data_IF_568788007450
#
_entry.id   IF_568788007450
#
_cell.length_a   1.000
_cell.length_b   1.000
_cell.length_c   1.000
_cell.angle_alpha   90.00
_cell.angle_beta   90.00
_cell.angle_gamma   90.00
#
_symmetry.space_group_name_H-M   'P 1'
#
loop_
_entity.id
_entity.type
_entity.pdbx_description
1 polymer ?
#
# COMPACT_ATOMS: atom_id res chain seq x y z
N UNK A 1 3.78 -29.18 -20.74
CA UNK A 1 4.41 -27.89 -19.68
C UNK A 1 4.44 -28.28 -18.61
N UNK A 2 5.93 -27.93 -17.95
CA UNK A 2 5.50 -27.82 -16.29
C UNK A 2 4.84 -26.53 -15.44
N UNK A 3 3.53 -26.95 -15.05
CA UNK A 3 3.42 -26.00 -13.77
C UNK A 3 3.90 -25.29 -13.31
N UNK A 4 4.17 -23.93 -13.38
CA UNK A 4 5.56 -23.54 -12.54
C UNK A 4 4.34 -23.31 -11.13
N UNK A 5 4.70 -24.34 -10.31
CA UNK A 5 4.45 -23.57 -8.64
C UNK A 5 4.78 -22.64 -8.30
N UNK A 6 3.91 -21.54 -8.42
CA UNK A 6 4.45 -20.29 -7.46
C UNK A 6 5.26 -20.40 -6.02
N UNK A 7 6.63 -20.37 -6.33
CA UNK A 7 7.39 -20.75 -5.16
C UNK A 7 6.58 -20.68 -3.85
N UNK A 8 6.84 -21.02 -2.95
CA UNK A 8 5.95 -20.77 -1.28
C UNK A 8 6.38 -19.68 -1.18
N UNK A 9 5.67 -18.55 -1.26
CA UNK A 9 6.69 -16.85 -0.99
C UNK A 9 6.93 -16.97 1.06
N UNK A 10 7.97 -16.53 0.83
CA UNK A 10 8.43 -16.85 2.41
C UNK A 10 7.80 -15.83 3.71
N UNK A 11 6.48 -15.60 3.45
CA UNK A 11 5.65 -14.69 4.08
C UNK A 11 5.02 -15.31 5.04
N UNK A 12 5.05 -15.74 6.15
CA UNK A 12 4.39 -16.24 7.33
C UNK A 12 3.35 -15.47 7.97
N UNK A 13 3.48 -14.47 8.30
CA UNK A 13 2.55 -13.25 8.89
C UNK A 13 2.80 -12.31 7.83
N UNK A 14 1.99 -11.97 6.66
CA UNK A 14 3.18 -10.75 5.69
C UNK A 14 1.65 -9.83 6.32
N UNK A 15 2.48 -8.60 6.28
CA UNK A 15 2.17 -7.31 6.48
C UNK A 15 1.55 -6.16 5.09
N UNK A 16 1.01 -5.28 5.46
CA UNK A 16 1.62 -4.19 4.35
C UNK A 16 1.20 -2.70 4.95
N UNK A 17 1.94 -1.85 4.52
CA UNK A 17 1.61 -0.22 5.00
C UNK A 17 0.74 0.34 3.91
N UNK A 18 -0.03 0.80 4.67
CA UNK A 18 -0.89 2.00 3.60
C UNK A 18 -0.73 3.25 4.28
N UNK A 19 -1.07 4.52 3.98
CA UNK A 19 -1.81 5.69 4.23
C UNK A 19 -3.03 5.46 4.71
N UNK A 20 -3.74 6.30 5.93
CA UNK A 20 -4.38 7.17 6.25
C UNK A 20 -5.25 7.99 4.74
N UNK A 21 -6.97 7.70 5.22
CA UNK A 21 -7.72 7.28 5.34
C UNK A 21 -7.82 5.42 5.14
N UNK A 22 -7.07 4.92 3.87
CA UNK A 22 -7.52 3.69 2.98
C UNK A 22 -7.03 2.47 4.28
N UNK A 23 -6.02 2.79 5.34
CA UNK A 23 -5.46 1.55 6.40
C UNK A 23 -7.11 1.42 7.04
N UNK A 24 -7.82 2.15 7.49
CA UNK A 24 -9.03 1.93 8.34
C UNK A 24 -10.00 1.57 7.35
N UNK A 25 -10.49 2.27 6.55
CA UNK A 25 -11.03 2.12 5.42
C UNK A 25 -11.50 0.75 4.60
N UNK A 26 -10.24 -0.01 4.64
CA UNK A 26 -9.90 -1.21 4.76
C UNK A 26 -10.28 -2.40 5.43
N UNK A 27 -9.84 -2.41 6.82
CA UNK A 27 -9.84 -3.13 7.48
C UNK A 27 -11.46 -2.86 8.56
N UNK A 28 -12.42 -2.02 7.72
CA UNK A 28 -13.80 -1.67 8.21
C UNK A 28 -13.76 -1.96 7.12
N UNK A 29 -13.85 -2.79 6.29
CA UNK A 29 -14.76 -3.34 4.74
C UNK A 29 -15.23 -2.50 4.01
N UNK A 30 -14.98 -1.08 4.40
CA UNK A 30 -16.07 -0.19 3.57
C UNK A 30 -14.79 -0.28 1.84
N UNK A 31 -13.59 0.26 1.93
CA UNK A 31 -12.46 -0.28 0.91
C UNK A 31 -12.29 -2.03 0.95
N UNK A 32 -13.27 -2.22 -0.44
CA UNK A 32 -12.91 -3.81 -1.04
C UNK A 32 -11.82 -3.90 -1.84
N UNK A 33 -11.09 -2.76 -2.49
CA UNK A 33 -10.15 -3.14 -3.42
C UNK A 33 -8.76 -2.37 -3.46
N UNK A 34 -7.67 -2.89 -3.35
CA UNK A 34 -6.78 -2.24 -3.29
C UNK A 34 -5.53 -2.07 -4.65
N UNK A 35 -5.33 -0.96 -4.97
CA UNK A 35 -4.75 -0.66 -6.16
C UNK A 35 -2.97 -1.01 -6.34
N UNK A 36 -2.43 -1.75 -6.95
CA UNK A 36 -0.89 -1.83 -7.10
C UNK A 36 -0.84 -1.70 -8.04
N UNK A 37 1.02 -1.31 -8.47
CA UNK A 37 2.04 -1.71 -9.24
C UNK A 37 2.52 -2.86 -9.64
N UNK A 38 1.81 -4.07 -8.52
CA UNK A 38 2.44 -5.33 -9.01
C UNK A 38 1.41 -6.18 -8.09
N UNK A 39 1.57 -7.56 -9.23
CA UNK A 39 0.59 -8.84 -8.45
C UNK A 39 0.67 -9.03 -6.51
N UNK A 40 -0.56 -9.56 -6.27
CA UNK A 40 -0.22 -9.94 -4.64
C UNK A 40 1.12 -11.23 -4.75
N UNK A 41 1.68 -11.06 -4.01
CA UNK A 41 2.95 -12.40 -4.19
C UNK A 41 2.41 -13.39 -2.72
N UNK A 42 1.15 -13.23 -2.06
CA UNK A 42 0.65 -13.63 -1.16
C UNK A 42 -0.86 -14.05 -1.59
N UNK A 43 -1.54 -15.19 -1.01
CA UNK A 43 -2.60 -16.05 -0.91
C UNK A 43 -3.01 -16.22 0.18
N UNK A 44 -4.46 -15.38 1.09
CA UNK A 44 -4.89 -15.83 2.55
C UNK A 44 -4.45 -14.52 3.28
N UNK A 45 -4.03 -14.45 4.24
CA UNK A 45 -4.06 -13.30 5.62
C UNK A 45 -3.41 -12.50 4.86
N UNK A 46 -3.73 -11.31 4.73
CA UNK A 46 -2.74 -10.01 4.92
C UNK A 46 -2.97 -9.35 6.25
N UNK A 47 -2.03 -8.84 7.11
CA UNK A 47 -2.08 -7.85 7.95
C UNK A 47 -1.97 -6.07 7.29
N UNK A 48 -2.58 -5.39 8.23
CA UNK A 48 -2.51 -4.03 7.79
C UNK A 48 -2.18 -3.08 8.64
N UNK A 49 -1.13 -2.31 8.68
CA UNK A 49 -0.38 -1.42 9.16
C UNK A 49 -0.77 0.30 8.56
N UNK A 50 -1.07 1.00 9.41
CA UNK A 50 -0.87 2.70 9.14
C UNK A 50 -0.19 3.08 9.08
N UNK A 51 0.40 3.92 7.70
CA UNK A 51 1.61 4.73 7.44
C UNK A 51 1.62 5.63 8.77
N UNK A 52 2.78 6.56 8.91
CA UNK A 52 2.98 7.81 10.43
C UNK A 52 2.60 8.62 9.67
N UNK A 53 2.21 8.86 8.13
CA UNK A 53 1.55 10.39 7.88
C UNK A 53 0.29 10.52 8.37
N UNK A 54 -0.07 11.59 9.21
CA UNK A 54 -1.25 11.96 9.57
C UNK A 54 -2.35 12.19 8.18
N UNK A 55 -3.61 11.82 8.12
CA UNK A 55 -4.40 12.26 7.23
C UNK A 55 -4.97 13.79 7.26
N UNK A 56 -4.80 14.62 5.89
CA UNK A 56 -5.52 15.63 6.04
C UNK A 56 -7.05 15.67 6.39
N UNK A 57 -8.00 16.29 7.08
CA UNK A 57 -9.16 16.44 7.41
C UNK A 57 -10.22 16.08 6.23
N UNK A 58 -9.90 17.05 5.21
CA UNK A 58 -10.26 17.32 3.70
C UNK A 58 -10.19 15.93 2.91
N UNK A 59 -8.79 15.51 3.51
CA UNK A 59 -8.43 13.80 2.61
C UNK A 59 -9.56 12.68 3.51
N UNK A 60 -9.73 13.13 4.69
CA UNK A 60 -10.97 11.63 4.93
C UNK A 60 -12.18 12.32 4.59
N UNK A 61 -12.62 13.28 5.05
CA UNK A 61 -13.72 13.96 4.52
C UNK A 61 -14.37 13.61 2.81
N UNK A 62 -13.53 13.47 1.91
CA UNK A 62 -13.18 13.35 0.69
C UNK A 62 -13.96 11.93 0.09
N UNK A 63 -12.80 10.94 0.87
CA UNK A 63 -12.95 9.59 1.00
C UNK A 63 -14.10 8.93 1.72
N UNK A 64 -14.75 9.92 2.59
CA UNK A 64 -15.94 9.18 3.09
C UNK A 64 -17.21 9.35 2.77
N UNK A 65 -17.13 10.80 1.49
CA UNK A 65 -18.53 11.04 0.62
C UNK A 65 -18.01 10.01 -0.57
N UNK A 66 -16.78 10.01 -0.95
CA UNK A 66 -16.65 8.96 -2.37
C UNK A 66 -17.35 7.48 -1.66
N UNK A 67 -17.07 6.96 -1.02
CA UNK A 67 -17.45 5.65 -0.35
C UNK A 67 -19.21 5.87 -0.03
N UNK A 68 -19.34 6.92 0.36
CA UNK A 68 -20.51 7.00 0.67
C UNK A 68 -22.07 7.47 -0.66
N UNK A 69 -21.17 7.46 -1.22
CA UNK A 69 -21.97 8.32 -3.20
C UNK A 69 -21.65 6.57 -3.76
N UNK A 70 -20.42 5.88 -3.58
CA UNK A 70 -20.83 4.42 -4.06
C UNK A 70 -21.47 3.38 -3.31
N UNK A 71 -22.05 3.23 -2.38
CA UNK A 71 -22.71 2.60 -1.51
C UNK A 71 -24.32 2.73 -1.78
N UNK A 72 -24.24 4.15 -1.75
CA UNK A 72 -26.06 5.26 -1.86
C UNK A 72 -26.13 4.52 -3.33
N UNK A 73 -25.55 4.56 -4.23
CA UNK A 73 -25.68 3.68 -5.66
C UNK A 73 -26.31 2.21 -5.63
N UNK A 74 -25.35 1.24 -4.71
CA UNK A 74 -26.22 0.06 -4.30
C UNK A 74 -27.03 -0.03 -3.33
N UNK A 75 -27.89 1.04 -3.28
CA UNK A 75 -29.07 1.52 -2.19
C UNK A 75 -29.02 1.06 -0.58
N UNK A 76 -27.34 1.38 -0.77
CA UNK A 76 -27.04 1.43 1.23
C UNK A 76 -26.44 2.80 1.28
N UNK A 77 -27.63 3.16 2.72
CA UNK A 77 -26.93 4.62 2.95
C UNK A 77 -26.49 4.34 4.64
N UNK A 78 -26.93 3.65 5.23
CA UNK A 78 -26.51 3.70 6.57
C UNK A 78 -24.84 3.03 6.60
N UNK A 79 -24.00 3.89 6.02
CA UNK A 79 -22.61 3.45 6.53
C UNK A 79 -21.98 3.98 7.49
N UNK A 80 -21.44 3.24 8.67
CA UNK A 80 -20.77 3.48 9.69
C UNK A 80 -19.10 3.86 9.31
N UNK A 81 -18.73 4.95 9.38
CA UNK A 81 -17.31 5.16 8.93
C UNK A 81 -16.34 5.20 10.74
N UNK A 82 -15.14 5.41 10.35
CA UNK A 82 -14.07 5.08 11.67
C UNK A 82 -14.59 6.23 12.44
N UNK A 83 -14.60 6.42 13.81
CA UNK A 83 -14.38 8.00 14.56
C UNK A 83 -12.96 8.46 14.13
N UNK A 84 -12.10 7.35 14.06
CA UNK A 84 -10.28 7.91 14.61
C UNK A 84 -9.51 6.99 13.34
N UNK A 85 -8.25 7.94 12.79
CA UNK A 85 -7.70 7.12 11.95
C UNK A 85 -6.39 6.87 12.33
N UNK A 86 -6.02 6.26 13.49
CA UNK A 86 -4.50 6.15 13.68
C UNK A 86 -3.46 5.80 13.03
N UNK A 87 -2.19 6.52 12.97
CA UNK A 87 -1.11 6.31 12.11
C UNK A 87 0.13 5.67 13.29
N UNK A 88 1.11 4.78 12.61
CA UNK A 88 2.12 4.03 12.96
C UNK A 88 1.52 2.95 13.87
N UNK A 89 0.34 2.56 13.02
CA UNK A 89 -0.13 1.38 13.60
C UNK A 89 -0.83 0.00 13.23
N UNK A 90 -0.70 -1.34 13.51
CA UNK A 90 -1.17 -2.51 13.27
C UNK A 90 -2.73 -2.34 13.99
N UNK A 91 -3.30 -2.25 12.32
CA UNK A 91 -5.10 -1.77 12.91
C UNK A 91 -5.64 -3.43 12.59
N UNK A 92 -5.19 -4.66 11.92
CA UNK A 92 -6.40 -5.31 11.93
C UNK A 92 -5.33 -6.77 10.50
N UNK A 93 -6.35 -7.45 9.61
CA UNK A 93 -6.19 -8.24 8.66
C UNK A 93 -7.22 -8.46 7.81
N UNK A 94 -7.24 -8.37 6.90
CA UNK A 94 -8.04 -8.84 5.66
C UNK A 94 -7.52 -10.52 5.09
N UNK A 95 -8.25 -10.93 4.51
CA UNK A 95 -8.33 -12.75 4.28
C UNK A 95 -8.99 -12.53 2.70
N UNK A 96 -8.01 -13.43 1.82
CA UNK A 96 -7.83 -13.42 0.76
C UNK A 96 -7.87 -12.25 -0.43
N UNK A 97 -6.65 -11.97 -1.03
CA UNK A 97 -6.16 -10.85 -1.97
C UNK A 97 -6.25 -11.45 -2.86
N UNK A 98 -7.68 -11.67 -3.76
CA UNK A 98 -7.50 -11.96 -4.89
C UNK A 98 -7.07 -11.19 -6.22
N UNK A 99 -6.16 -11.04 -6.79
CA UNK A 99 -5.71 -10.33 -8.36
C UNK A 99 -6.84 -10.01 -9.03
N UNK A 100 -7.25 -8.53 -9.29
CA UNK A 100 -8.22 -8.53 -10.85
C UNK A 100 -7.06 -7.64 -11.47
N UNK A 101 -7.81 -7.52 -12.51
CA UNK A 101 -7.07 -6.68 -13.71
C UNK A 101 -7.66 -5.86 -14.32
N UNK A 102 -8.61 -5.05 -13.55
CA UNK A 102 -9.79 -3.69 -13.67
C UNK A 102 -9.67 -2.80 -12.88
N UNK A 103 -9.38 -1.88 -13.10
CA UNK A 103 -8.84 -0.56 -12.44
C UNK A 103 -8.13 0.43 -12.94
N UNK A 104 -7.87 1.47 -12.12
CA UNK A 104 -7.24 2.38 -12.58
C UNK A 104 -5.43 2.38 -12.06
N UNK A 105 -5.17 1.37 -12.06
CA UNK A 105 -4.11 0.82 -11.67
C UNK A 105 -3.84 -0.96 -12.50
N UNK A 106 -2.37 -1.57 -12.64
CA UNK A 106 -2.13 -2.53 -13.07
C UNK A 106 -2.75 -3.97 -12.47
N UNK A 107 -2.59 -4.08 -11.51
CA UNK A 107 -3.25 -4.78 -10.68
C UNK A 107 -4.34 -4.24 -9.08
N UNK A 108 -5.14 -5.16 -8.79
CA UNK A 108 -6.46 -4.48 -7.87
C UNK A 108 -6.88 -5.97 -7.61
N UNK A 109 -5.90 -5.72 -5.86
CA UNK A 109 -6.35 -6.76 -4.49
C UNK A 109 -7.73 -6.57 -4.15
N UNK A 110 -8.63 -7.93 -4.59
CA UNK A 110 -10.22 -7.87 -3.47
C UNK A 110 -9.40 -8.37 -2.11
N UNK A 111 -9.68 -7.80 -0.87
CA UNK A 111 -9.85 -8.09 0.02
C UNK A 111 -11.48 -8.09 0.96
N UNK A 112 -10.82 -9.59 1.12
CA UNK A 112 -12.12 -10.00 1.89
C UNK A 112 -12.25 -10.24 3.41
N UNK A 113 -13.56 -10.30 4.36
CA UNK A 113 -13.53 -10.71 5.55
C UNK A 113 -12.52 -9.85 6.29
N UNK A 114 -13.01 -8.80 6.44
CA UNK A 114 -12.07 -7.80 7.59
C UNK A 114 -11.95 -7.89 8.39
N UNK A 115 -11.06 -8.04 9.49
CA UNK A 115 -10.73 -8.37 10.82
C UNK A 115 -10.18 -6.89 11.24
N UNK A 116 -10.49 -6.34 12.63
CA UNK A 116 -10.27 -5.50 13.26
C UNK A 116 -9.60 -6.00 14.78
N UNK A 117 -8.23 -5.15 15.27
CA UNK A 117 -7.48 -5.16 16.33
C UNK A 117 -9.14 -4.35 17.38
N UNK A 118 -9.20 -4.84 18.28
CA UNK A 118 -10.00 -4.20 19.68
C UNK A 118 -9.03 -3.18 19.89
N UNK A 119 -8.06 -3.09 20.05
CA UNK A 119 -6.80 -2.17 20.37
C UNK A 119 -5.76 -2.57 19.34
N UNK A 120 -5.17 -1.58 18.11
CA UNK A 120 -4.57 -1.39 17.59
C UNK A 120 -2.80 -1.23 18.08
N UNK A 121 -1.86 -2.42 17.44
CA UNK A 121 -0.31 -2.11 18.28
C UNK A 121 0.40 -0.95 17.46
N UNK A 122 1.08 -0.40 18.28
CA UNK A 122 2.17 0.64 18.18
C UNK A 122 3.52 0.08 17.38
N UNK A 123 3.93 -0.25 16.19
CA UNK A 123 5.36 -0.50 15.47
C UNK A 123 5.37 0.54 14.32
N UNK A 124 6.82 0.24 13.80
CA UNK A 124 7.25 0.77 12.62
C UNK A 124 6.54 0.06 11.35
N UNK A 125 6.27 0.50 10.36
CA UNK A 125 5.66 -0.28 8.98
C UNK A 125 6.90 0.44 8.29
N UNK A 126 7.10 -0.73 7.34
CA UNK A 126 8.06 -0.91 6.27
C UNK A 126 7.47 -0.76 5.15
N UNK A 127 8.23 -0.60 3.76
CA UNK A 127 7.91 -0.52 1.72
C UNK A 127 7.94 -2.01 1.88
N UNK A 128 6.67 -2.54 0.86
CA UNK A 128 6.49 -3.39 0.35
C UNK A 128 5.85 -4.52 1.06
N UNK A 129 5.49 -5.69 0.76
CA UNK A 129 5.33 -7.23 1.95
C UNK A 129 6.61 -7.48 2.97
N UNK A 130 5.91 -7.14 3.93
CA UNK A 130 6.77 -7.66 5.16
C UNK A 130 6.84 -8.76 6.30
N UNK A 131 7.09 -9.37 6.56
CA UNK A 131 6.75 -10.55 7.67
C UNK A 131 6.38 -9.45 9.11
N UNK A 132 5.82 -9.98 9.67
CA UNK A 132 4.91 -9.48 11.39
C UNK A 132 6.40 -10.20 12.26
N UNK A 133 6.65 -9.15 13.11
CA UNK A 133 7.65 -10.22 14.59
C UNK A 133 6.51 -11.23 14.97
N UNK A 134 7.30 -12.58 15.55
CA UNK A 134 6.70 -13.26 16.11
C UNK A 134 5.76 -12.88 17.28
N UNK A 135 6.27 -12.06 18.45
CA UNK A 135 5.78 -11.80 19.39
C UNK A 135 4.52 -10.58 18.73
N UNK A 136 4.38 -9.71 17.90
CA UNK A 136 3.12 -8.92 17.47
C UNK A 136 2.36 -9.51 17.09
N UNK A 137 2.76 -10.82 16.01
CA UNK A 137 1.60 -11.29 15.63
C UNK A 137 0.91 -12.25 16.09
N UNK A 138 1.61 -13.11 17.32
CA UNK A 138 0.55 -13.89 18.49
C UNK A 138 -0.09 -13.31 19.48
N UNK A 139 0.30 -11.73 19.73
CA UNK A 139 -0.48 -10.90 20.39
C UNK A 139 -1.84 -10.35 19.41
N UNK A 140 -1.19 -10.09 18.45
CA UNK A 140 -2.54 -9.56 17.05
C UNK A 140 -3.61 -10.59 17.02
N UNK A 141 -3.24 -12.27 17.24
CA UNK A 141 -4.20 -12.62 16.92
C UNK A 141 -5.44 -12.68 17.69
N UNK A 142 -4.81 -13.05 18.88
CA UNK A 142 -5.82 -12.82 19.91
C UNK A 142 -6.26 -12.00 20.39
N UNK A 143 -6.37 -10.40 19.57
CA UNK A 143 -6.70 -9.27 20.01
C UNK A 143 -8.09 -8.86 18.54
N UNK A 144 -8.04 -10.02 17.25
CA UNK A 144 -8.96 -9.72 16.27
C UNK A 144 -10.38 -10.34 16.22
N UNK A 145 -11.29 -8.76 16.13
CA UNK A 145 -12.51 -9.42 15.82
C UNK A 145 -13.01 -8.91 14.64
N UNK A 146 -13.96 -10.08 14.44
CA UNK A 146 -14.84 -9.88 12.86
C UNK A 146 -15.47 -8.46 12.55
N UNK A 147 -15.40 -7.56 11.61
CA UNK A 147 -16.25 -6.55 11.09
C UNK A 147 -17.66 -7.01 10.08
N UNK A 148 -18.31 -6.60 10.67
CA UNK A 148 -19.95 -6.75 9.85
C UNK A 148 -19.82 -5.39 8.96
N UNK A 149 -19.01 -6.23 7.73
CA UNK A 149 -18.73 -4.98 6.61
C UNK A 149 -20.26 -4.51 6.12
N UNK A 150 -20.26 -3.25 5.76
CA UNK A 150 -21.13 -3.03 4.66
C UNK A 150 -22.20 -3.97 3.48
N UNK A 151 -22.68 -4.23 3.44
CA UNK A 151 -23.85 -5.13 2.04
C UNK A 151 -22.94 -5.23 0.63
N UNK A 152 -22.18 -6.13 0.17
CA UNK A 152 -21.02 -6.38 -0.56
C UNK A 152 -21.69 -5.64 -1.81
N UNK A 153 -21.09 -4.18 -2.29
CA UNK A 153 -21.31 -3.80 -3.54
C UNK A 153 -20.79 -4.92 -4.63
N UNK A 154 -21.17 -5.21 -5.53
CA UNK A 154 -21.77 -6.68 -6.05
C UNK A 154 -20.37 -5.73 -7.50
N UNK A 155 -19.03 -6.48 -7.24
CA UNK A 155 -18.13 -6.04 -8.69
C UNK A 155 -18.36 -7.46 -9.42
N UNK A 156 -18.73 -7.51 -10.34
CA UNK A 156 -18.96 -9.01 -11.34
C UNK A 156 -17.81 -9.18 -11.51
N UNK A 157 -17.92 -10.68 -11.45
CA UNK A 157 -16.44 -10.89 -11.52
C UNK A 157 -16.53 -11.67 -12.87
N UNK A 158 -15.90 -11.40 -13.50
CA UNK A 158 -15.37 -12.15 -14.95
C UNK A 158 -16.03 -13.45 -15.36
N UNK A 159 -15.84 -14.78 -14.51
CA UNK A 159 -16.26 -15.39 -14.32
C UNK A 159 -16.95 -16.06 -12.59
N UNK A 160 -18.56 -16.65 -12.43
CA UNK A 160 -18.91 -16.86 -11.41
C UNK A 160 -18.31 -18.12 -10.79
N UNK A 161 -17.72 -19.04 -11.89
CA UNK A 161 -17.71 -20.29 -11.62
C UNK A 161 -16.23 -20.42 -11.20
N UNK A 162 -15.33 -19.78 -11.71
CA UNK A 162 -13.84 -19.51 -10.92
C UNK A 162 -13.54 -18.15 -10.48
N UNK A 163 -13.83 -18.04 -9.03
CA UNK A 163 -13.18 -16.81 -8.54
C UNK A 163 -12.08 -17.05 -8.33
N UNK A 164 -10.97 -17.12 -9.47
CA UNK A 164 -9.24 -17.46 -9.40
C UNK A 164 -9.05 -17.52 -10.78
N UNK A 165 -10.09 -17.36 -11.56
CA UNK A 165 -9.71 -17.22 -13.29
C UNK A 165 -9.20 -15.52 -13.36
N UNK A 166 -7.88 -15.79 -13.98
CA UNK A 166 -7.45 -14.03 -14.44
C UNK A 166 -7.51 -14.17 -15.70
N UNK A 167 -8.30 -15.19 -16.08
CA UNK A 167 -8.76 -14.85 -17.46
C UNK A 167 -9.91 -13.65 -17.76
N UNK A 168 -9.72 -12.51 -19.16
CA UNK A 168 -11.05 -11.88 -19.13
C UNK A 168 -12.31 -12.90 -19.35
N UNK A 169 -12.64 -13.40 -18.49
CA UNK A 169 -14.27 -13.91 -19.14
C UNK A 169 -14.81 -13.16 -20.27
N UNK A 170 -15.45 -13.78 -21.17
CA UNK A 170 -15.87 -13.24 -22.34
C UNK A 170 -17.05 -12.30 -21.11
N UNK A 171 -17.06 -10.89 -21.18
CA UNK A 171 -18.74 -10.64 -20.84
C UNK A 171 -19.74 -11.26 -21.83
N UNK A 172 -20.32 -12.32 -21.76
CA UNK A 172 -21.33 -12.37 -22.50
C UNK A 172 -22.07 -11.58 -22.45
N UNK A 173 -22.71 -11.55 -23.49
CA UNK A 173 -23.77 -10.05 -23.55
C UNK A 173 -25.18 -9.99 -22.94
N UNK A 174 -25.00 -9.43 -21.96
CA UNK A 174 -26.45 -9.12 -20.99
C UNK A 174 -26.93 -8.85 -22.36
N UNK A 175 -28.64 -9.53 -21.99
CA UNK A 175 -29.10 -9.53 -23.13
C UNK A 175 -29.65 -8.04 -23.67
N UNK A 176 -29.67 -6.97 -24.50
CA UNK A 176 -29.54 -5.93 -24.50
C UNK A 176 -29.96 -4.90 -23.56
N UNK A 177 -28.61 -4.66 -22.93
CA UNK A 177 -29.38 -3.24 -22.03
C UNK A 177 -29.50 -2.26 -23.30
N UNK A 178 -31.04 -2.18 -23.86
CA UNK A 178 -31.50 -1.34 -24.52
C UNK A 178 -30.74 0.32 -24.49
N UNK A 179 -30.14 0.47 -25.42
CA UNK A 179 -29.31 2.01 -25.74
C UNK A 179 -29.66 2.76 -24.36
N UNK A 180 -28.53 2.17 -23.01
CA UNK A 180 -28.56 3.24 -21.98
C UNK A 180 -28.19 4.85 -22.99
N UNK A 181 -29.41 5.56 -22.69
CA UNK A 181 -29.03 7.02 -22.67
C UNK A 181 -27.89 7.56 -21.70
N UNK A 182 -27.16 8.31 -21.91
CA UNK A 182 -26.07 8.66 -21.09
C UNK A 182 -26.94 9.55 -20.27
N UNK A 183 -26.92 8.79 -18.70
CA UNK A 183 -27.68 8.57 -17.30
C UNK A 183 -26.22 9.84 -16.99
N UNK A 184 -26.78 10.95 -17.03
CA UNK A 184 -25.31 11.51 -16.40
C UNK A 184 -25.49 11.13 -14.90
N UNK A 185 -24.44 11.45 -14.52
CA UNK A 185 -23.80 11.02 -13.45
C UNK A 185 -23.83 12.38 -12.23
N UNK A 186 -24.97 11.56 -11.33
CA UNK A 186 -25.31 12.78 -10.73
C UNK A 186 -24.14 13.72 -9.88
N UNK A 187 -24.18 14.68 -9.66
CA UNK A 187 -22.90 15.53 -9.75
C UNK A 187 -22.15 15.74 -8.57
N UNK A 188 -23.20 15.22 -7.55
CA UNK A 188 -22.31 14.19 -5.98
C UNK A 188 -21.01 13.55 -6.34
N UNK A 189 -21.76 12.40 -7.26
CA UNK A 189 -20.97 11.29 -7.27
C UNK A 189 -19.71 11.72 -8.13
N UNK A 190 -19.95 13.04 -8.83
CA UNK A 190 -18.86 13.51 -10.03
C UNK A 190 -17.83 14.53 -9.15
N UNK A 191 -18.40 15.11 -8.00
CA UNK A 191 -17.53 15.72 -7.14
C UNK A 191 -16.67 14.83 -6.41
N UNK A 192 -17.58 13.56 -5.87
CA UNK A 192 -16.57 13.02 -5.05
C UNK A 192 -15.80 11.93 -5.65
N UNK A 193 -16.16 11.95 -6.55
CA UNK A 193 -15.08 10.78 -7.78
C UNK A 193 -13.53 12.28 -7.37
N UNK A 194 -14.14 13.01 -8.03
CA UNK A 194 -12.84 14.41 -8.41
C UNK A 194 -12.10 14.33 -6.54
N UNK A 195 -12.41 14.61 -5.72
CA UNK A 195 -12.10 14.74 -4.40
C UNK A 195 -11.13 13.36 -4.14
N UNK A 196 -11.88 12.45 -4.53
CA UNK A 196 -11.18 10.98 -3.96
C UNK A 196 -9.83 10.97 -5.21
N UNK A 197 -9.72 11.32 -5.94
CA UNK A 197 -8.44 11.55 -7.23
C UNK A 197 -7.76 12.19 -6.66
N UNK A 198 -8.25 13.56 -6.24
CA UNK A 198 -7.27 14.80 -5.89
C UNK A 198 -6.48 14.30 -4.31
N UNK A 199 -7.40 13.63 -3.54
CA UNK A 199 -6.85 13.03 -1.74
C UNK A 199 -5.73 11.66 -2.59
N UNK A 200 -5.45 10.97 -3.47
CA UNK A 200 -5.04 9.63 -3.91
C UNK A 200 -3.63 10.27 -3.99
N UNK A 201 -3.72 11.28 -4.85
CA UNK A 201 -2.45 11.96 -5.44
C UNK A 201 -1.53 12.71 -5.13
N UNK A 202 -1.84 13.23 -3.46
CA UNK A 202 -1.17 13.76 -2.06
C UNK A 202 0.60 12.90 -2.13
N UNK A 203 0.21 11.68 -2.00
CA UNK A 203 1.64 10.73 -1.90
C UNK A 203 2.16 10.76 -3.18
N UNK A 204 2.35 10.95 -4.06
CA UNK A 204 2.35 10.49 -5.21
C UNK A 204 3.93 11.80 -5.50
N UNK A 205 4.24 12.64 -5.36
CA UNK A 205 5.15 13.25 -5.41
C UNK A 205 6.83 12.81 -4.95
N UNK A 206 7.50 12.41 -5.80
CA UNK A 206 8.84 11.86 -5.41
C UNK A 206 9.26 11.04 -6.94
N UNK A 207 9.30 11.93 -7.53
CA UNK A 207 10.30 11.64 -8.63
C UNK A 207 9.82 13.02 -9.53
N UNK A 208 10.93 14.11 -9.29
CA UNK A 208 10.65 14.89 -10.65
C UNK A 208 12.18 15.84 -10.12
N UNK A 209 13.40 15.70 -10.59
CA UNK A 209 14.41 16.29 -10.93
C UNK A 209 14.40 17.55 -10.87
N UNK A 210 15.00 18.28 -9.56
CA UNK A 210 15.14 20.14 -9.31
C UNK A 210 15.45 20.62 -10.62
N UNK A 211 15.22 21.15 -11.71
CA UNK A 211 15.87 21.94 -12.05
C UNK A 211 16.41 22.96 -12.20
N UNK A 212 17.26 23.07 -12.45
CA UNK A 212 18.59 24.19 -12.22
C UNK A 212 17.97 25.97 -12.07
N UNK A 213 17.63 26.40 -11.06
CA UNK A 213 17.49 27.30 -11.51
C UNK A 213 18.37 28.72 -11.71
N UNK A 214 18.60 28.97 -13.12
CA UNK A 214 19.24 30.42 -13.49
C UNK A 214 18.40 31.31 -12.85
N UNK A 215 19.59 31.96 -12.47
CA UNK A 215 19.62 33.19 -11.20
C UNK A 215 20.09 34.60 -11.92
N UNK A 216 20.39 35.40 -13.06
CA UNK A 216 20.85 36.45 -13.02
C UNK A 216 21.59 36.97 -11.59
N UNK A 217 22.66 37.80 -12.40
CA UNK A 217 23.59 38.63 -11.51
C UNK A 217 22.85 40.15 -11.25
N UNK A 218 22.84 39.85 -9.93
CA UNK A 218 23.39 41.66 -9.70
C UNK A 218 22.78 41.70 -7.64
N UNK A 219 24.17 42.65 -7.25
CA UNK A 219 24.08 42.65 -5.77
C UNK A 219 25.41 42.34 -4.97
N UNK A 220 25.99 43.66 -4.51
CA UNK A 220 27.32 43.53 -4.35
C UNK A 220 27.37 43.33 -2.76
N UNK A 221 27.82 42.67 -2.15
CA UNK A 221 28.20 42.68 -0.55
C UNK A 221 29.08 41.48 0.28
N UNK A 222 30.31 42.03 0.65
CA UNK A 222 31.21 40.71 1.33
C UNK A 222 31.90 41.64 2.04
N UNK A 223 32.66 41.37 3.61
CA UNK A 223 32.22 39.73 4.22
C UNK A 223 32.53 39.92 5.53
N UNK A 224 32.20 39.40 6.50
CA UNK A 224 32.95 39.15 7.72
C UNK A 224 32.82 37.71 8.10
N UNK A 225 33.90 37.07 8.48
CA UNK A 225 34.04 36.05 9.01
C UNK A 225 33.79 35.86 10.41
N UNK A 226 33.56 34.51 10.52
CA UNK A 226 33.79 33.60 11.87
C UNK A 226 33.57 32.14 11.75
N UNK A 227 34.97 31.58 11.68
CA UNK A 227 35.20 29.89 11.75
C UNK A 227 34.94 29.18 13.17
N UNK A 228 34.05 28.18 12.74
CA UNK A 228 34.33 27.02 13.25
C UNK A 228 33.72 26.02 12.64
N UNK A 229 34.21 24.88 12.85
CA UNK A 229 33.88 23.31 12.43
C UNK A 229 34.98 22.01 12.50
N UNK A 230 33.89 21.08 11.82
CA UNK A 230 34.92 19.71 11.79
C UNK A 230 33.72 19.10 11.12
N UNK A 231 34.14 18.63 9.90
CA UNK A 231 34.68 17.58 9.02
C UNK A 231 34.23 16.33 9.22
N UNK A 232 33.47 15.32 8.76
CA UNK A 232 32.98 14.47 8.36
C UNK A 232 34.42 13.78 7.06
N UNK A 233 34.94 12.66 7.30
CA UNK A 233 36.33 11.98 6.30
C UNK A 233 35.32 11.19 6.03
N UNK A 234 34.75 11.29 4.11
CA UNK A 234 34.84 10.55 3.33
C UNK A 234 35.77 9.33 2.87
N UNK A 235 35.48 8.37 2.60
CA UNK A 235 36.51 7.18 2.62
C UNK A 235 35.85 6.11 0.78
N UNK A 236 36.67 6.41 0.12
CA UNK A 236 36.85 6.23 -1.10
C UNK A 236 37.67 4.89 -1.49
N UNK A 237 37.31 3.85 -2.19
CA UNK A 237 38.03 2.36 -2.16
C UNK A 237 39.01 2.14 -2.56
N UNK A 238 40.14 1.24 -1.85
CA UNK A 238 41.51 0.47 -2.42
C UNK A 238 41.29 -0.10 -3.36
N UNK A 239 42.13 -0.05 -3.97
CA UNK A 239 42.05 -1.26 -4.90
C UNK A 239 43.05 -2.39 -4.58
N UNK A 240 43.20 -3.50 -5.45
CA UNK A 240 43.70 -4.58 -5.11
C UNK A 240 45.31 -4.63 -5.78
N UNK A 241 46.72 -4.40 -5.47
CA UNK A 241 48.04 -5.17 -5.71
C UNK A 241 48.56 -6.41 -5.00
N UNK A 242 48.89 -7.17 -6.21
CA UNK A 242 49.17 -8.33 -5.56
C UNK A 242 50.90 -8.18 -5.83
N UNK A 243 51.80 -9.09 -5.13
CA UNK A 243 53.10 -9.07 -5.12
C UNK A 243 53.69 -9.87 -3.86
N UNK A 244 54.19 -10.90 -4.80
CA UNK A 244 55.11 -11.92 -4.44
C UNK A 244 55.73 -12.16 -3.16
N UNK A 245 55.95 -13.73 -3.14
CA UNK A 245 56.96 -14.44 -2.04
C UNK A 245 58.14 -13.87 -2.12
N UNK A 246 59.38 -14.93 -1.71
CA UNK A 246 59.20 -15.96 -0.37
C UNK A 246 60.39 -15.74 0.73
N UNK A 247 59.89 -16.73 1.44
CA UNK A 247 61.32 -17.88 1.70
C UNK A 247 61.86 -17.38 3.54
N UNK A 248 61.96 -18.41 4.38
CA UNK A 248 62.90 -18.77 5.33
C UNK A 248 62.79 -19.40 6.40
N UNK A 249 61.88 -20.89 6.89
CA UNK A 249 62.72 -21.21 7.53
C UNK A 249 62.74 -21.39 8.59
N UNK A 250 61.97 -21.84 10.11
CA UNK A 250 62.82 -22.89 11.44
C UNK A 250 61.56 -23.60 11.71
N UNK A 251 61.82 -25.04 11.86
CA UNK A 251 61.99 -26.10 12.89
C UNK A 251 60.99 -26.10 14.52
N UNK A 252 60.14 -26.98 14.55
CA UNK A 252 59.94 -27.79 15.64
C UNK A 252 59.14 -26.75 16.59
N UNK A 253 58.25 -27.65 17.48
CA UNK A 253 57.76 -29.07 17.97
C UNK A 253 56.32 -29.15 18.14
N UNK A 254 55.65 -30.25 18.21
CA UNK A 254 55.94 -31.39 18.08
C UNK A 254 54.48 -31.99 19.01
N UNK A 255 54.70 -33.48 18.83
CA UNK A 255 53.37 -34.41 19.40
C UNK A 255 52.37 -34.28 18.12
#
# INVERSE_FOLDING_TARGET
>A
MASRRIESSNYRNPCITMHQPWASLLVYGIKRIEGRSWPSPIRGRLWIHAAGKVPEPETVKAMEEFYREIYKLNGVTDIKFPEHYPVSRLLGSILDALVRVEGQTAFCWLCEKPQRLIVPFEMRGFQGVYNLEKKIYEAAVRGLSSVKAPQPVTFPLPEPRDRFSLKPGSLASFPSCTSTSAEEKPPSLVAAIAGARAAATQFSKNNIPRAPKTGSIEGNGKPISTRTGDKSKEWLPVQRAGGDTPDSSSSKIGL
#
